data_IF_994975468450
#
_entry.id   IF_994975468450
#
_cell.length_a   1.000
_cell.length_b   1.000
_cell.length_c   1.000
_cell.angle_alpha   90.00
_cell.angle_beta   90.00
_cell.angle_gamma   90.00
#
_symmetry.space_group_name_H-M   'P 1'
#
loop_
_entity.id
_entity.type
_entity.pdbx_description
1 polymer ?
#
# COMPACT_ATOMS: atom_id res chain seq x y z
N UNK A 1 -18.44 32.59 -39.71
CA UNK A 1 -18.72 33.07 -38.72
C UNK A 1 -19.28 32.10 -37.70
N UNK A 2 -18.00 31.67 -36.82
CA UNK A 2 -18.32 30.92 -35.78
C UNK A 2 -18.57 29.61 -35.92
N UNK A 3 -16.97 29.22 -35.71
CA UNK A 3 -16.92 27.61 -35.26
C UNK A 3 -17.76 26.96 -33.74
N UNK A 4 -17.79 25.98 -33.77
CA UNK A 4 -17.99 25.00 -32.91
C UNK A 4 -17.14 23.78 -32.85
N UNK A 5 -15.75 24.15 -32.20
CA UNK A 5 -15.07 22.84 -31.66
C UNK A 5 -15.46 22.34 -30.57
N UNK A 6 -16.01 20.77 -31.41
CA UNK A 6 -15.92 19.72 -30.36
C UNK A 6 -15.09 19.60 -29.71
N UNK A 7 -14.60 20.34 -28.70
CA UNK A 7 -13.47 20.32 -28.16
C UNK A 7 -13.87 18.74 -26.63
N UNK A 8 -14.59 18.07 -26.52
CA UNK A 8 -15.12 17.08 -25.44
C UNK A 8 -13.42 16.40 -25.63
N UNK A 9 -12.84 17.28 -24.45
CA UNK A 9 -11.78 16.79 -23.72
C UNK A 9 -11.46 15.35 -23.47
N UNK A 10 -10.93 14.43 -23.97
CA UNK A 10 -10.64 12.92 -23.97
C UNK A 10 -9.35 13.64 -22.85
N UNK A 11 -10.25 13.64 -21.69
CA UNK A 11 -9.43 13.39 -20.08
C UNK A 11 -9.01 11.85 -20.15
N UNK A 12 -8.84 11.16 -21.27
CA UNK A 12 -7.91 10.18 -21.15
C UNK A 12 -6.58 10.27 -21.10
N UNK A 13 -6.27 11.20 -20.05
CA UNK A 13 -4.80 11.73 -19.16
C UNK A 13 -4.22 9.89 -19.55
N UNK A 14 -3.44 9.57 -20.31
CA UNK A 14 -2.60 9.02 -20.56
C UNK A 14 -1.43 8.60 -19.48
N UNK A 15 -1.54 8.67 -18.41
CA UNK A 15 -1.14 8.42 -16.99
C UNK A 15 -0.59 7.30 -17.41
N UNK A 16 1.01 7.69 -18.08
CA UNK A 16 2.02 5.89 -18.82
C UNK A 16 2.33 5.02 -17.31
N UNK A 17 1.44 3.68 -17.25
CA UNK A 17 1.18 3.24 -15.91
C UNK A 17 2.68 2.03 -15.92
N UNK A 18 3.02 2.75 -14.73
CA UNK A 18 4.51 1.92 -14.17
C UNK A 18 4.25 1.50 -12.81
N UNK A 19 3.03 1.71 -12.59
CA UNK A 19 2.88 0.98 -11.17
C UNK A 19 2.29 -0.31 -11.06
N UNK A 20 3.70 -1.42 -11.18
CA UNK A 20 3.18 -2.83 -11.21
C UNK A 20 4.07 -3.24 -10.32
N UNK A 21 3.96 -4.02 -9.28
CA UNK A 21 4.90 -5.02 -8.12
C UNK A 21 4.66 -6.25 -8.58
N UNK A 22 5.58 -6.97 -8.73
CA UNK A 22 5.98 -8.53 -8.54
C UNK A 22 6.77 -8.81 -7.59
N UNK A 23 6.30 -9.87 -6.64
CA UNK A 23 6.46 -9.92 -5.43
C UNK A 23 7.66 -11.13 -5.58
N UNK A 24 7.51 -11.74 -6.68
CA UNK A 24 8.91 -13.12 -7.21
C UNK A 24 8.24 -14.03 -6.57
N UNK A 25 8.94 -15.29 -6.52
CA UNK A 25 8.68 -16.48 -5.19
C UNK A 25 8.82 -16.02 -3.79
N UNK A 26 7.37 -16.35 -2.90
CA UNK A 26 8.31 -16.07 -1.35
C UNK A 26 7.30 -16.90 -0.35
N UNK A 27 7.58 -17.42 0.64
CA UNK A 27 7.76 -18.56 1.38
C UNK A 27 6.51 -18.15 2.43
N UNK A 28 6.33 -17.18 2.44
CA UNK A 28 5.27 -16.68 3.58
C UNK A 28 5.20 -15.31 3.85
N UNK A 29 3.47 -14.66 3.74
CA UNK A 29 2.78 -13.51 3.80
C UNK A 29 2.28 -13.78 5.07
N UNK A 30 2.86 -12.48 6.19
CA UNK A 30 2.09 -12.26 7.40
C UNK A 30 1.02 -10.74 7.38
N UNK A 31 0.15 -11.10 7.47
CA UNK A 31 -0.51 -9.51 7.28
C UNK A 31 -0.86 -9.61 9.26
N UNK A 32 -0.27 -8.11 9.51
CA UNK A 32 -0.50 -7.19 10.95
C UNK A 32 -1.37 -5.99 10.81
N UNK A 33 -2.27 -5.97 12.28
CA UNK A 33 -2.78 -5.12 11.91
C UNK A 33 -2.27 -4.00 13.16
N UNK A 34 -2.59 -2.69 13.17
CA UNK A 34 -2.17 -1.88 14.27
C UNK A 34 -3.30 -0.93 14.32
N UNK A 35 -3.64 -0.07 15.88
CA UNK A 35 -4.24 0.67 16.39
C UNK A 35 -3.06 1.66 15.94
N UNK A 36 -3.00 2.86 14.94
CA UNK A 36 -2.12 3.68 15.21
C UNK A 36 -3.07 5.03 15.19
N UNK A 37 -2.38 5.72 16.19
CA UNK A 37 -2.73 7.60 16.42
C UNK A 37 -1.57 7.91 16.29
N UNK A 38 -1.32 8.75 15.16
CA UNK A 38 -0.79 10.10 14.91
C UNK A 38 -0.97 10.81 15.81
N UNK A 39 0.46 11.61 16.33
CA UNK A 39 0.37 12.52 17.32
C UNK A 39 -0.41 14.14 17.20
N UNK A 40 -0.48 14.08 15.53
CA UNK A 40 -1.09 15.07 14.84
C UNK A 40 -2.99 15.24 14.63
N UNK A 41 -2.72 13.73 15.39
CA UNK A 41 -4.52 13.92 15.48
C UNK A 41 -4.76 13.83 17.84
N UNK A 42 -4.06 14.11 18.06
CA UNK A 42 -3.82 14.53 19.74
C UNK A 42 -4.24 15.65 19.72
N UNK A 43 -4.99 16.09 20.78
CA UNK A 43 -5.49 17.31 21.33
C UNK A 43 -4.28 18.17 21.26
N UNK A 44 -4.76 19.47 21.28
CA UNK A 44 -3.58 20.68 20.91
C UNK A 44 -3.54 20.91 22.25
N UNK A 45 -1.83 21.30 22.36
CA UNK A 45 -0.84 21.28 23.58
C UNK A 45 -0.70 19.60 24.18
N UNK A 46 -1.56 18.88 23.56
CA UNK A 46 -1.04 17.01 24.15
C UNK A 46 0.50 16.92 23.65
N UNK A 47 1.07 16.08 24.67
CA UNK A 47 2.71 15.70 24.81
C UNK A 47 2.82 14.26 24.21
N UNK A 48 1.60 13.53 23.38
CA UNK A 48 1.52 12.09 22.73
C UNK A 48 2.23 11.93 22.01
N UNK A 49 2.93 10.78 22.57
CA UNK A 49 3.31 10.11 21.08
C UNK A 49 2.63 9.39 19.93
N UNK A 50 3.17 9.24 19.26
CA UNK A 50 2.70 8.32 18.02
C UNK A 50 2.08 6.88 19.13
N UNK A 51 1.10 6.38 18.86
CA UNK A 51 0.76 5.57 19.27
C UNK A 51 0.85 3.74 18.40
N UNK A 52 1.93 3.01 18.57
CA UNK A 52 1.89 2.22 17.50
C UNK A 52 1.51 1.03 17.91
N UNK A 53 0.40 0.20 18.02
CA UNK A 53 -0.02 -1.03 18.77
C UNK A 53 -0.45 -2.19 17.98
N UNK A 54 0.33 -3.51 18.20
CA UNK A 54 -0.17 -4.53 17.41
C UNK A 54 -1.46 -4.69 17.72
N UNK A 55 -2.18 -4.89 16.83
CA UNK A 55 -4.01 -5.45 17.53
C UNK A 55 -4.21 -6.90 16.95
N UNK A 56 -3.41 -7.03 15.66
CA UNK A 56 -3.39 -8.71 15.33
C UNK A 56 -2.33 -9.50 14.08
N UNK A 57 -2.01 -10.27 14.45
CA UNK A 57 -1.13 -11.00 13.13
C UNK A 57 -1.39 -12.35 12.86
N UNK A 58 -1.55 -12.47 11.54
CA UNK A 58 -2.09 -13.73 10.84
C UNK A 58 -1.00 -13.67 9.54
N UNK A 59 -1.25 -15.14 9.51
CA UNK A 59 -0.22 -15.79 8.11
C UNK A 59 -1.33 -16.75 6.94
N UNK A 60 -1.32 -15.45 6.10
CA UNK A 60 -2.27 -15.72 4.79
C UNK A 60 -2.22 -17.26 4.35
N UNK A 61 -3.61 -17.32 4.11
CA UNK A 61 -3.47 -19.11 3.18
C UNK A 61 -3.19 -19.01 1.98
N UNK A 62 -2.93 -19.94 1.14
CA UNK A 62 -2.47 -19.55 -0.25
C UNK A 62 -2.97 -19.15 -0.93
N UNK A 63 -4.04 -19.86 -0.76
CA UNK A 63 -4.92 -19.12 -1.85
C UNK A 63 -5.45 -17.82 -1.48
N UNK A 64 -5.12 -16.82 -0.14
CA UNK A 64 -5.37 -15.40 0.09
C UNK A 64 -3.77 -14.64 -0.41
N UNK A 65 -2.73 -14.94 -0.75
CA UNK A 65 -1.48 -15.01 -1.06
C UNK A 65 -1.90 -14.78 -3.09
N UNK A 66 -1.97 -16.28 -3.32
CA UNK A 66 -2.05 -16.15 -4.95
C UNK A 66 -2.98 -14.64 -5.48
N UNK A 67 -4.35 -14.62 -4.60
CA UNK A 67 -4.96 -13.11 -4.93
C UNK A 67 -3.89 -12.27 -4.85
N UNK A 68 -3.83 -12.02 -3.65
CA UNK A 68 -2.44 -10.30 -3.41
C UNK A 68 -1.45 -10.59 -4.77
N UNK A 69 -1.09 -11.68 -4.48
CA UNK A 69 0.25 -11.19 -5.60
C UNK A 69 -0.55 -10.77 -7.11
N UNK A 70 -1.81 -11.12 -7.38
CA UNK A 70 -2.06 -11.29 -8.76
C UNK A 70 -2.57 -9.89 -8.60
N UNK A 71 -3.74 -9.74 -7.88
CA UNK A 71 -3.91 -7.85 -7.70
C UNK A 71 -2.68 -7.09 -7.85
N UNK A 72 -1.85 -7.47 -7.49
CA UNK A 72 -0.44 -6.23 -7.16
C UNK A 72 0.66 -6.42 -8.52
N UNK A 73 -0.09 -7.02 -9.38
CA UNK A 73 0.54 -7.01 -10.66
C UNK A 73 -0.22 -6.16 -11.65
N UNK A 74 -1.82 -5.99 -11.31
CA UNK A 74 -2.35 -5.56 -12.11
C UNK A 74 -2.40 -3.82 -11.70
N UNK A 75 -2.02 -3.29 -13.15
CA UNK A 75 -2.10 -1.60 -12.80
C UNK A 75 -3.14 -0.71 -12.70
N UNK A 76 -4.40 -1.45 -12.49
CA UNK A 76 -5.55 -0.88 -11.78
C UNK A 76 -5.60 -0.76 -10.14
N UNK A 77 -4.56 -1.62 -9.67
CA UNK A 77 -4.48 -1.80 -8.20
C UNK A 77 -4.19 -0.70 -7.57
N UNK A 78 -3.67 0.26 -8.45
CA UNK A 78 -2.68 1.97 -7.92
C UNK A 78 -3.07 2.99 -8.44
N UNK A 79 -3.44 3.79 -7.31
CA UNK A 79 -3.92 5.13 -8.04
C UNK A 79 -2.24 5.98 -7.66
N UNK A 80 -1.89 7.03 -8.46
CA UNK A 80 -0.54 7.29 -8.42
C UNK A 80 -0.85 8.89 -7.28
N UNK A 81 -1.94 9.11 -6.81
CA UNK A 81 -2.24 10.48 -6.12
C UNK A 81 -1.51 9.90 -4.81
N UNK A 82 -0.88 11.38 -4.06
CA UNK A 82 -0.28 11.23 -2.71
C UNK A 82 -1.20 11.18 -1.81
N UNK A 83 -1.08 10.32 -0.86
CA UNK A 83 -1.99 10.97 0.41
C UNK A 83 -1.46 11.61 0.90
N UNK A 84 -2.39 12.39 1.78
CA UNK A 84 -2.06 13.47 2.72
C UNK A 84 -1.86 13.23 3.81
N UNK A 85 -1.82 12.02 4.46
CA UNK A 85 -1.03 11.61 6.01
C UNK A 85 -0.36 10.23 5.60
N UNK A 86 0.57 10.02 6.10
CA UNK A 86 1.73 9.59 6.43
C UNK A 86 0.84 8.14 7.21
N UNK A 87 -0.09 7.92 7.00
CA UNK A 87 -1.04 6.87 8.18
C UNK A 87 -0.73 5.37 7.34
N UNK A 88 -0.59 4.57 8.05
CA UNK A 88 -0.91 3.20 8.38
C UNK A 88 -1.61 2.42 9.55
N UNK A 89 -2.29 1.26 8.78
CA UNK A 89 -2.57 0.68 9.94
C UNK A 89 -2.86 -0.97 9.45
N UNK A 90 -2.02 -1.38 8.18
CA UNK A 90 -2.45 -2.49 7.86
C UNK A 90 -0.39 -2.79 7.22
N UNK A 91 0.18 -3.48 8.19
CA UNK A 91 1.01 -3.98 7.28
C UNK A 91 1.10 -5.33 6.55
N UNK A 92 0.93 -5.85 5.15
CA UNK A 92 1.73 -6.95 4.89
C UNK A 92 3.04 -7.43 4.73
N UNK A 93 3.64 -8.24 5.67
CA UNK A 93 4.77 -8.69 5.58
C UNK A 93 5.73 -9.93 4.54
N UNK A 94 6.31 -9.94 3.87
CA UNK A 94 6.34 -10.89 2.93
C UNK A 94 7.48 -11.26 2.77
N UNK A 95 7.36 -12.84 3.00
CA UNK A 95 8.82 -13.16 3.56
C UNK A 95 9.35 -14.45 2.39
N UNK A 96 11.15 -14.35 2.03
CA UNK A 96 11.51 -15.22 1.27
C UNK A 96 12.92 -15.84 1.61
N UNK A 97 12.89 -16.96 1.54
CA UNK A 97 14.34 -17.53 2.29
C UNK A 97 14.62 -17.15 4.21
N UNK A 98 13.16 -17.35 4.34
CA UNK A 98 13.37 -16.38 5.91
C UNK A 98 13.59 -15.17 5.89
N UNK A 99 13.99 -14.21 5.31
CA UNK A 99 14.01 -12.93 5.06
C UNK A 99 12.51 -12.27 4.57
N UNK A 100 12.49 -11.04 4.99
CA UNK A 100 11.70 -10.36 4.75
C UNK A 100 12.17 -9.95 3.57
N UNK A 101 11.11 -9.64 2.71
CA UNK A 101 12.34 -8.93 1.30
C UNK A 101 10.89 -7.99 0.75
N UNK A 102 9.82 -8.14 0.91
CA UNK A 102 8.80 -6.57 1.11
C UNK A 102 7.88 -6.65 2.15
N UNK A 103 7.77 -5.41 2.56
CA UNK A 103 6.90 -4.59 3.41
C UNK A 103 5.57 -3.89 2.82
N UNK A 104 4.25 -4.30 2.78
CA UNK A 104 2.86 -2.95 2.25
C UNK A 104 2.49 -2.53 2.91
N UNK A 105 2.51 -1.32 3.48
CA UNK A 105 1.80 -0.50 4.46
C UNK A 105 0.54 0.22 3.73
N UNK A 106 -0.55 -0.32 4.47
CA UNK A 106 -2.26 0.49 3.86
C UNK A 106 -2.56 0.96 4.95
N UNK A 107 -3.26 1.88 4.69
CA UNK A 107 -4.45 2.21 5.53
C UNK A 107 -5.78 2.48 4.89
N UNK A 108 -6.88 2.02 5.78
CA UNK A 108 -8.74 2.11 5.10
C UNK A 108 -8.90 3.44 5.49
N UNK A 109 -8.24 4.22 5.98
CA UNK A 109 -8.79 5.56 6.50
C UNK A 109 -8.49 6.67 5.25
N UNK A 110 -7.26 6.65 4.37
CA UNK A 110 -7.03 7.32 3.56
C UNK A 110 -6.65 6.56 2.26
N UNK A 111 -6.47 5.25 2.15
CA UNK A 111 -6.51 4.25 0.93
C UNK A 111 -4.89 4.46 0.57
N UNK A 112 -3.87 5.10 1.54
CA UNK A 112 -2.75 5.17 1.54
C UNK A 112 -1.68 3.58 1.21
N UNK A 113 -1.06 3.98 0.27
CA UNK A 113 -0.30 2.29 0.15
C UNK A 113 1.04 2.85 0.13
N UNK A 114 1.68 2.39 0.54
CA UNK A 114 3.22 2.27 0.46
C UNK A 114 3.59 1.22 0.09
N UNK A 115 4.65 0.88 -1.00
CA UNK A 115 5.21 -0.50 -1.00
C UNK A 115 6.64 -0.57 -0.82
N UNK A 116 7.46 -1.24 -0.19
CA UNK A 116 8.68 -1.41 0.57
C UNK A 116 9.36 -2.92 -0.37
N UNK A 117 10.56 -2.53 -0.56
CA UNK A 117 11.34 -3.66 -1.36
C UNK A 117 12.97 -3.96 -0.16
N UNK A 118 13.02 -4.96 0.02
CA UNK A 118 14.51 -4.63 0.74
C UNK A 118 15.43 -4.77 -0.46
N UNK A 119 16.64 -3.77 0.01
CA UNK A 119 17.82 -3.53 -1.23
C UNK A 119 19.07 -4.51 -0.36
N UNK A 120 19.33 -4.76 0.59
CA UNK A 120 20.32 -4.62 1.37
C UNK A 120 20.17 -5.86 2.36
N UNK A 121 21.07 -7.19 1.82
CA UNK A 121 21.06 -8.01 3.19
C UNK A 121 21.71 -7.73 4.55
N UNK A 122 22.31 -6.57 4.62
CA UNK A 122 23.14 -6.05 5.92
C UNK A 122 22.53 -5.12 5.86
N UNK A 123 21.43 -4.70 6.90
CA UNK A 123 20.94 -3.59 7.49
C UNK A 123 19.20 -3.46 7.23
N UNK A 124 18.16 -3.23 7.80
CA UNK A 124 16.94 -2.82 8.16
C UNK A 124 16.44 -1.85 7.01
N UNK A 125 17.19 -1.59 5.77
CA UNK A 125 16.88 -0.74 4.62
C UNK A 125 16.20 -1.08 3.81
N UNK A 126 15.09 -0.05 3.93
CA UNK A 126 13.83 -0.34 2.83
C UNK A 126 13.54 0.44 1.77
N UNK A 127 13.77 0.27 0.26
CA UNK A 127 13.36 1.64 -0.09
C UNK A 127 11.88 1.53 -0.83
N UNK A 128 11.14 2.32 -0.76
CA UNK A 128 9.76 2.34 -1.32
C UNK A 128 9.79 2.55 -3.04
N UNK A 129 9.35 0.80 -3.43
CA UNK A 129 9.39 1.18 -4.60
C UNK A 129 7.63 1.89 -5.40
N UNK A 130 7.02 1.93 -4.50
CA UNK A 130 5.50 2.36 -4.85
C UNK A 130 4.65 3.50 -3.67
N UNK A 131 4.61 4.53 -4.02
CA UNK A 131 3.50 5.38 -2.71
C UNK A 131 2.77 6.24 -3.74
N UNK A 132 1.61 5.99 -3.00
CA UNK A 132 0.18 6.27 -3.52
C UNK A 132 -0.75 6.48 -2.62
N UNK A 133 -1.64 5.50 -2.93
CA UNK A 133 -3.31 4.85 -2.72
C UNK A 133 -3.33 3.20 -3.46
N UNK A 134 -4.47 2.89 -3.26
CA UNK A 134 -4.86 1.69 -3.09
C UNK A 134 -6.13 1.78 -3.61
N UNK A 135 -6.30 1.29 -4.98
CA UNK A 135 -7.82 1.64 -5.56
C UNK A 135 -8.98 0.99 -5.15
N UNK A 136 -10.13 0.44 -5.33
CA UNK A 136 -11.17 -0.64 -5.05
C UNK A 136 -11.07 -2.04 -4.97
N UNK A 137 -10.20 -2.19 -5.97
CA UNK A 137 -9.75 -3.40 -6.43
C UNK A 137 -8.88 -4.22 -5.64
N UNK A 138 -8.23 -3.17 -4.92
CA UNK A 138 -6.87 -3.48 -4.04
C UNK A 138 -7.26 -3.60 -2.43
N UNK A 139 -7.77 -2.92 -2.22
CA UNK A 139 -8.24 -2.03 -0.96
C UNK A 139 -9.39 -2.92 -0.08
N UNK A 140 -10.42 -3.38 -0.94
CA UNK A 140 -11.33 -4.20 -0.37
C UNK A 140 -10.97 -5.64 -0.21
N UNK A 141 -9.98 -5.92 -0.91
CA UNK A 141 -9.26 -7.51 -0.15
C UNK A 141 -7.98 -7.11 1.03
N UNK A 142 -7.57 -6.18 0.92
CA UNK A 142 -6.66 -5.76 2.16
C UNK A 142 -7.42 -5.46 3.30
N UNK A 143 -8.27 -4.91 3.25
CA UNK A 143 -9.34 -4.90 4.43
C UNK A 143 -10.22 -6.18 5.01
N UNK A 144 -10.36 -7.10 4.15
CA UNK A 144 -10.29 -8.26 4.85
C UNK A 144 -9.49 -9.54 5.22
N UNK A 145 -7.89 -9.27 4.95
CA UNK A 145 -6.83 -10.14 5.37
C UNK A 145 -7.27 -10.00 7.02
#
# INVERSE_FOLDING_TARGET
MKHIIITLLLFGLTFSVKAQVYLGETDSIIVKRYYYRDKELSEIGSHDRDIFKELSSKKLTHKQEKILRQKLKQKKSFYHQRALLNHFNISVLIYKDGAKVFKINYSYLTNNLTIYKRVDEDDYEYDYIYKGQATPYLYRFLNKL
#
